data_IF_990147757581
#
_entry.id   IF_990147757581
#
_cell.length_a   1.000
_cell.length_b   1.000
_cell.length_c   1.000
_cell.angle_alpha   90.00
_cell.angle_beta   90.00
_cell.angle_gamma   90.00
#
_symmetry.space_group_name_H-M   'P 1'
#
loop_
_entity.id
_entity.type
_entity.pdbx_description
1 polymer ?
#
# COMPACT_ATOMS: atom_id res chain seq x y z
N UNK A 1 -39.93 18.62 24.16
CA UNK A 1 -39.67 17.25 24.19
C UNK A 1 -39.12 17.00 22.38
N UNK A 2 -39.88 16.73 21.36
CA UNK A 2 -38.93 16.53 20.22
C UNK A 2 -38.33 17.58 20.21
N UNK A 3 -38.22 19.04 20.15
CA UNK A 3 -37.35 19.59 19.62
C UNK A 3 -36.13 19.75 20.48
N UNK A 4 -35.92 19.35 21.73
CA UNK A 4 -34.96 19.06 22.79
C UNK A 4 -34.27 17.94 22.17
N UNK A 5 -35.18 16.19 21.73
CA UNK A 5 -34.81 15.35 21.02
C UNK A 5 -33.46 15.72 19.66
N UNK A 6 -33.95 16.92 18.67
CA UNK A 6 -33.61 17.15 17.75
C UNK A 6 -32.11 18.14 17.64
N UNK A 7 -32.27 19.12 18.88
CA UNK A 7 -31.06 19.73 19.00
C UNK A 7 -30.08 18.81 19.46
N UNK A 8 -30.41 17.57 20.72
CA UNK A 8 -29.37 16.42 21.04
C UNK A 8 -29.14 15.87 19.77
N UNK A 9 -29.35 15.34 19.21
CA UNK A 9 -28.98 14.80 18.09
C UNK A 9 -27.95 15.38 16.66
N UNK A 10 -28.62 16.71 16.77
CA UNK A 10 -27.53 18.08 15.79
C UNK A 10 -26.40 18.05 16.67
N UNK A 11 -26.40 18.34 18.18
CA UNK A 11 -25.05 18.72 18.61
C UNK A 11 -24.51 17.14 18.94
N UNK A 12 -25.12 15.83 18.81
CA UNK A 12 -24.31 14.69 18.28
C UNK A 12 -23.10 14.66 17.14
N UNK A 13 -24.32 14.79 15.79
CA UNK A 13 -23.66 14.71 14.62
C UNK A 13 -22.61 15.22 14.61
N UNK A 14 -23.18 16.91 14.75
CA UNK A 14 -21.73 17.44 14.79
C UNK A 14 -20.25 17.46 15.69
N UNK A 15 -20.53 17.16 17.21
CA UNK A 15 -19.55 16.44 17.90
C UNK A 15 -18.53 15.39 16.75
N UNK A 16 -18.75 14.65 15.93
CA UNK A 16 -18.67 13.15 15.27
C UNK A 16 -17.58 13.95 14.51
N UNK A 17 -17.96 14.73 13.51
CA UNK A 17 -17.56 15.85 12.53
C UNK A 17 -16.48 16.68 13.05
N UNK A 18 -16.41 17.30 13.91
CA UNK A 18 -15.20 17.97 14.67
C UNK A 18 -14.64 16.70 15.06
N UNK A 19 -14.38 15.74 15.13
CA UNK A 19 -13.45 14.93 16.33
C UNK A 19 -12.02 15.04 14.95
N UNK A 20 -11.06 15.73 14.93
CA UNK A 20 -9.80 15.81 14.20
C UNK A 20 -9.48 13.99 14.36
N UNK A 21 -9.23 13.31 13.00
CA UNK A 21 -8.88 11.66 12.76
C UNK A 21 -7.22 12.12 12.76
N UNK A 22 -6.04 11.47 13.62
CA UNK A 22 -5.07 10.90 13.36
C UNK A 22 -5.01 9.94 12.16
N UNK A 23 -4.27 10.44 10.54
CA UNK A 23 -3.95 9.31 9.83
C UNK A 23 -2.67 9.36 9.48
N UNK A 24 -2.38 7.56 10.11
CA UNK A 24 -0.89 7.86 9.69
C UNK A 24 -0.67 6.99 8.18
N UNK A 25 -0.18 7.82 7.59
CA UNK A 25 0.10 7.26 6.02
C UNK A 25 1.33 6.71 6.10
N UNK A 26 2.45 5.64 6.04
CA UNK A 26 3.12 5.15 5.57
C UNK A 26 4.31 6.16 4.72
N UNK A 27 5.44 6.58 4.86
CA UNK A 27 6.50 7.04 4.17
C UNK A 27 6.55 6.01 3.12
N UNK A 28 6.61 6.66 1.94
CA UNK A 28 6.81 5.88 0.60
C UNK A 28 6.28 5.91 -0.19
N UNK A 29 6.76 6.82 -1.47
CA UNK A 29 5.74 6.34 -3.16
C UNK A 29 6.22 5.24 -3.85
N UNK A 30 5.79 4.71 -3.92
CA UNK A 30 5.72 3.71 -5.42
C UNK A 30 6.09 4.29 -6.64
N UNK A 31 6.86 4.13 -7.11
CA UNK A 31 7.33 4.46 -8.20
C UNK A 31 6.53 4.41 -9.12
N UNK A 32 6.85 4.47 -10.74
CA UNK A 32 6.68 4.13 -12.07
C UNK A 32 6.13 2.90 -12.11
N UNK A 33 7.55 1.68 -12.05
CA UNK A 33 7.65 0.58 -11.75
C UNK A 33 7.34 -0.67 -10.34
N UNK A 34 6.39 -0.04 -9.68
CA UNK A 34 5.57 -0.98 -8.63
C UNK A 34 6.26 -0.99 -7.43
N UNK A 35 7.33 -0.57 -7.78
CA UNK A 35 8.66 -0.50 -5.88
C UNK A 35 8.43 1.01 -5.35
N UNK A 36 9.01 0.44 -4.06
CA UNK A 36 9.44 1.99 -3.20
C UNK A 36 10.42 1.52 -2.24
N UNK A 37 11.20 2.51 -1.95
CA UNK A 37 12.18 2.74 -1.25
C UNK A 37 11.62 2.76 0.52
N UNK A 38 12.32 1.92 1.26
CA UNK A 38 12.45 1.80 2.80
C UNK A 38 13.77 2.19 2.76
N UNK A 39 14.24 3.87 3.23
CA UNK A 39 15.31 4.14 3.58
C UNK A 39 15.94 3.76 4.79
N UNK A 40 15.08 3.66 5.84
CA UNK A 40 15.21 3.45 7.12
C UNK A 40 15.36 1.65 7.48
N UNK A 41 14.69 0.84 6.67
CA UNK A 41 14.48 -0.56 6.50
C UNK A 41 13.59 -0.78 7.33
N UNK A 42 12.54 0.02 7.97
CA UNK A 42 11.07 -0.50 8.59
C UNK A 42 10.77 -1.87 8.71
N UNK A 43 10.50 -2.14 7.42
CA UNK A 43 9.86 -3.25 7.13
C UNK A 43 10.64 -4.89 7.44
N UNK A 44 12.13 -4.46 7.36
CA UNK A 44 12.75 -5.57 7.83
C UNK A 44 13.44 -6.39 6.21
N UNK A 45 12.59 -5.56 5.07
CA UNK A 45 13.12 -6.16 4.00
C UNK A 45 13.80 -5.89 2.98
N UNK A 46 14.80 -4.92 3.44
CA UNK A 46 16.19 -4.10 2.80
C UNK A 46 15.24 -2.49 2.40
N UNK A 47 15.95 -2.12 1.28
CA UNK A 47 15.62 -0.62 1.13
C UNK A 47 14.62 -0.34 -0.23
N UNK A 48 14.65 -1.67 -0.81
CA UNK A 48 13.85 -1.14 -1.84
C UNK A 48 12.85 -2.59 -2.06
N UNK A 49 11.71 -2.51 -2.33
CA UNK A 49 10.63 -3.15 -2.68
C UNK A 49 9.30 -3.49 -3.32
N UNK A 50 8.93 -3.85 -4.10
CA UNK A 50 7.85 -4.33 -5.39
C UNK A 50 6.78 -4.24 -4.48
N UNK A 51 5.30 -3.51 -4.74
CA UNK A 51 4.00 -3.75 -4.18
C UNK A 51 3.34 -4.96 -5.54
N UNK A 52 3.45 -5.99 -4.76
CA UNK A 52 2.14 -7.12 -6.10
C UNK A 52 1.27 -7.89 -4.91
N UNK A 53 0.20 -8.65 -5.11
CA UNK A 53 -0.68 -9.22 -4.49
C UNK A 53 -0.29 -10.03 -3.41
N UNK A 54 1.16 -10.11 -3.35
CA UNK A 54 1.69 -11.84 -2.32
C UNK A 54 2.26 -11.01 -0.90
N UNK A 55 2.57 -11.40 0.03
CA UNK A 55 2.93 -10.58 1.53
C UNK A 55 4.40 -10.14 1.20
N UNK A 56 4.75 -9.26 1.75
CA UNK A 56 5.71 -8.48 2.65
C UNK A 56 7.04 -9.51 2.28
N UNK A 57 7.81 -9.43 0.86
CA UNK A 57 9.15 -10.34 0.73
C UNK A 57 10.27 -9.41 -0.12
N UNK A 58 11.66 -9.36 0.10
CA UNK A 58 12.56 -9.23 -1.01
C UNK A 58 12.59 -9.54 -2.19
N UNK A 59 12.72 -8.70 -3.59
CA UNK A 59 12.76 -9.27 -4.79
C UNK A 59 14.22 -9.21 -5.29
N UNK A 60 15.39 -10.95 -5.05
CA UNK A 60 16.09 -10.74 -5.14
C UNK A 60 16.73 -10.35 -6.68
N UNK A 61 17.73 -9.55 -7.18
CA UNK A 61 18.08 -9.25 -8.32
C UNK A 61 17.03 -8.63 -9.55
N UNK A 62 15.84 -8.20 -8.76
CA UNK A 62 14.71 -7.72 -9.24
C UNK A 62 13.53 -8.67 -9.68
N UNK A 63 13.68 -9.46 -9.28
CA UNK A 63 12.77 -10.65 -9.46
C UNK A 63 12.30 -11.22 -8.13
N UNK A 64 10.97 -11.26 -8.55
CA UNK A 64 9.90 -11.73 -7.38
C UNK A 64 9.70 -13.37 -7.34
N UNK A 65 10.12 -13.53 -5.80
CA UNK A 65 10.58 -15.06 -5.59
C UNK A 65 9.03 -16.24 -5.50
N UNK A 66 8.01 -15.46 -5.72
CA UNK A 66 6.95 -16.19 -5.93
C UNK A 66 6.53 -16.40 -7.35
N UNK A 67 6.51 -15.42 -8.08
CA UNK A 67 6.51 -15.58 -9.87
C UNK A 67 7.30 -16.78 -10.25
N UNK A 68 7.37 -17.37 -10.86
CA UNK A 68 8.09 -18.75 -11.64
C UNK A 68 8.27 -17.54 -12.92
N UNK A 69 9.65 -17.10 -13.06
CA UNK A 69 10.27 -16.53 -14.22
C UNK A 69 9.54 -17.53 -15.72
N UNK A 70 9.02 -16.59 -16.15
CA UNK A 70 8.25 -16.83 -17.49
C UNK A 70 9.44 -17.40 -19.10
N UNK A 71 10.14 -18.42 -18.74
CA UNK A 71 10.89 -18.75 -19.72
C UNK A 71 10.57 -18.03 -21.19
N UNK A 72 10.78 -17.04 -21.59
CA UNK A 72 10.20 -16.74 -22.84
C UNK A 72 11.31 -17.56 -23.80
N UNK A 73 10.88 -18.40 -24.36
CA UNK A 73 11.74 -19.83 -25.17
C UNK A 73 11.39 -18.61 -26.63
N UNK A 74 12.65 -17.76 -26.99
CA UNK A 74 12.73 -17.56 -28.95
C UNK A 74 13.08 -18.61 -28.94
N UNK A 75 11.51 -19.53 -29.41
CA UNK A 75 11.73 -20.23 -30.90
C UNK A 75 12.56 -19.46 -32.17
N UNK A 76 13.71 -20.02 -32.19
CA UNK A 76 14.54 -19.45 -33.11
C UNK A 76 14.22 -20.35 -34.15
N UNK A 77 13.27 -19.29 -35.08
CA UNK A 77 13.41 -19.70 -36.40
C UNK A 77 14.15 -19.71 -36.90
N UNK A 78 14.55 -21.43 -37.26
CA UNK A 78 15.79 -21.24 -38.44
C UNK A 78 14.99 -21.43 -39.56
N UNK A 79 15.73 -20.44 -40.45
CA UNK A 79 15.39 -20.19 -41.65
C UNK A 79 16.39 -21.04 -42.43
#
# INVERSE_FOLDING_TARGET
MKKINQFVAFVMVLALVLIPTEISAHSGRTDGAGGHHDYNNVSGLGSYHYHHGYGPHLHPNGVCPYETPTVTVKKRVIN
#
